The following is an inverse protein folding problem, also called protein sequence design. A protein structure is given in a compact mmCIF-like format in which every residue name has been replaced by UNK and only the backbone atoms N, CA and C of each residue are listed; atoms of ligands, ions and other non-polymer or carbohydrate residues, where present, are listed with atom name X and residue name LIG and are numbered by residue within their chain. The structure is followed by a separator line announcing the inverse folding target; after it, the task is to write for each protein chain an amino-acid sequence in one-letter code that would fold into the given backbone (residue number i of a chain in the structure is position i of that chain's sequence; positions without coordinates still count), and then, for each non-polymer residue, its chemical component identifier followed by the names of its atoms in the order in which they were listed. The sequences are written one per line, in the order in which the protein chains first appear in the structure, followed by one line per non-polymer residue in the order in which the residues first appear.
data_IF_936676369084
#
_entry.id   IF_936676369084
#
_cell.length_a   1.000
_cell.length_b   1.000
_cell.length_c   1.000
_cell.angle_alpha   90.00
_cell.angle_beta   90.00
_cell.angle_gamma   90.00
#
_symmetry.space_group_name_H-M   'P 1'
#
loop_
_entity.id
_entity.type
_entity.pdbx_description
1 polymer ?
#
# COMPACT_ATOMS: atom_id res chain seq x y z
N UNK A 1 0.27 -17.35 -39.83
CA UNK A 1 0.85 -15.73 -39.57
C UNK A 1 0.56 -15.55 -38.54
N UNK A 2 1.16 -15.32 -37.77
CA UNK A 2 0.15 -14.43 -35.95
C UNK A 2 1.69 -13.80 -36.38
N UNK A 3 1.37 -12.28 -36.73
CA UNK A 3 2.33 -11.10 -36.52
C UNK A 3 1.78 -10.08 -35.32
N UNK A 4 3.26 -10.18 -34.77
CA UNK A 4 3.13 -9.10 -34.43
C UNK A 4 2.45 -8.31 -33.28
N UNK A 5 1.18 -8.48 -32.98
CA UNK A 5 -0.03 -7.73 -31.68
C UNK A 5 0.77 -8.18 -30.19
N UNK A 6 1.73 -8.70 -30.44
CA UNK A 6 2.79 -9.22 -28.88
C UNK A 6 3.34 -8.10 -28.40
N UNK A 7 3.86 -7.36 -29.57
CA UNK A 7 4.90 -6.27 -28.94
C UNK A 7 4.41 -5.18 -28.03
N UNK A 8 3.43 -4.80 -27.74
CA UNK A 8 2.67 -3.82 -27.33
C UNK A 8 2.12 -4.23 -25.82
N UNK A 9 1.90 -5.12 -26.02
CA UNK A 9 0.57 -5.65 -24.65
C UNK A 9 1.65 -6.85 -24.12
N UNK A 10 2.11 -6.95 -23.07
CA UNK A 10 2.80 -7.80 -22.10
C UNK A 10 1.51 -8.57 -21.58
N UNK A 11 0.78 -9.34 -22.12
CA UNK A 11 -0.50 -9.84 -21.50
C UNK A 11 -0.52 -11.24 -21.13
N UNK A 12 -1.93 -11.66 -20.37
CA UNK A 12 -2.08 -12.75 -19.52
C UNK A 12 -1.85 -13.63 -20.68
N UNK A 13 -2.27 -13.54 -22.08
CA UNK A 13 -1.41 -14.86 -22.53
C UNK A 13 -0.82 -14.93 -22.83
N UNK A 14 0.09 -13.90 -23.37
CA UNK A 14 1.99 -13.70 -23.27
C UNK A 14 2.44 -14.75 -22.30
N UNK A 15 1.92 -14.70 -20.88
CA UNK A 15 2.74 -15.28 -19.84
C UNK A 15 2.29 -16.45 -19.75
N UNK A 16 1.00 -16.53 -20.26
CA UNK A 16 0.66 -18.12 -20.28
C UNK A 16 1.41 -19.16 -21.44
N UNK A 17 1.60 -18.32 -22.39
CA UNK A 17 2.69 -18.93 -23.62
C UNK A 17 3.99 -19.67 -23.00
N UNK A 18 4.56 -17.92 -22.40
CA UNK A 18 6.17 -18.54 -21.32
C UNK A 18 5.81 -19.60 -20.55
N UNK A 19 4.66 -19.74 -19.52
CA UNK A 19 4.91 -20.87 -18.61
C UNK A 19 4.66 -22.18 -19.35
N UNK A 20 3.82 -22.26 -20.16
CA UNK A 20 3.54 -23.58 -20.92
C UNK A 20 5.33 -23.92 -21.29
N UNK A 21 5.81 -23.18 -22.10
CA UNK A 21 7.16 -23.52 -22.40
C UNK A 21 8.05 -24.17 -21.44
N UNK A 22 8.11 -22.74 -20.57
CA UNK A 22 8.84 -23.43 -19.06
C UNK A 22 8.51 -24.83 -18.15
N UNK A 23 6.72 -24.94 -18.23
CA UNK A 23 6.35 -25.98 -17.84
C UNK A 23 6.78 -27.55 -19.05
N UNK A 24 6.75 -27.37 -20.02
CA UNK A 24 7.65 -28.30 -20.88
C UNK A 24 8.94 -28.26 -20.84
N UNK A 25 10.15 -27.52 -20.49
CA UNK A 25 11.16 -27.78 -20.11
C UNK A 25 11.45 -28.05 -18.59
N UNK A 26 10.81 -27.68 -17.74
CA UNK A 26 10.80 -27.97 -16.16
C UNK A 26 10.15 -28.74 -16.05
N UNK A 27 8.94 -29.33 -16.16
CA UNK A 27 7.90 -29.99 -15.74
C UNK A 27 8.10 -29.98 -14.27
N UNK A 28 7.55 -31.00 -13.25
CA UNK A 28 7.73 -31.39 -12.24
C UNK A 28 8.58 -30.31 -11.26
N UNK A 29 9.80 -30.13 -12.11
CA UNK A 29 10.82 -29.25 -11.19
C UNK A 29 10.55 -27.80 -11.17
N UNK A 30 9.44 -27.30 -11.85
CA UNK A 30 8.84 -25.51 -11.92
C UNK A 30 9.02 -25.04 -10.45
N UNK A 31 7.90 -26.34 -9.93
CA UNK A 31 7.32 -25.62 -8.57
C UNK A 31 8.58 -25.86 -7.42
N UNK A 32 9.23 -26.78 -7.28
CA UNK A 32 10.72 -27.00 -6.27
C UNK A 32 11.29 -25.56 -6.54
N UNK A 33 11.96 -25.23 -8.15
CA UNK A 33 12.91 -23.99 -8.50
C UNK A 33 12.11 -23.03 -7.97
N UNK A 34 10.65 -22.52 -8.17
CA UNK A 34 10.37 -21.84 -7.36
C UNK A 34 10.28 -21.81 -6.28
N UNK A 35 9.97 -22.73 -5.05
CA UNK A 35 9.98 -22.71 -3.90
C UNK A 35 11.45 -22.45 -3.51
N UNK A 36 12.55 -22.74 -4.13
CA UNK A 36 14.44 -22.73 -3.75
C UNK A 36 14.33 -20.80 -3.76
N UNK A 37 13.88 -20.38 -5.27
CA UNK A 37 14.10 -19.36 -5.35
C UNK A 37 13.37 -18.38 -4.26
N UNK A 38 11.93 -18.82 -4.06
CA UNK A 38 10.72 -17.36 -3.15
C UNK A 38 11.71 -17.47 -1.57
N UNK A 39 12.18 -18.79 -1.36
CA UNK A 39 12.65 -19.00 -0.34
C UNK A 39 14.24 -18.13 -0.40
N UNK A 40 15.13 -18.18 -0.96
CA UNK A 40 15.97 -16.92 -1.02
C UNK A 40 15.44 -15.24 -1.53
N UNK A 41 15.01 -14.44 -1.98
CA UNK A 41 13.93 -13.70 -2.10
C UNK A 41 13.30 -13.16 -0.64
N UNK A 42 12.94 -14.34 -0.07
CA UNK A 42 12.10 -14.08 1.39
C UNK A 42 13.65 -13.44 2.38
N UNK A 43 14.40 -14.63 2.07
CA UNK A 43 15.33 -14.60 3.04
C UNK A 43 16.68 -13.06 3.05
N UNK A 44 16.85 -12.62 1.72
CA UNK A 44 17.12 -11.85 1.21
C UNK A 44 16.21 -10.16 1.30
N UNK A 45 15.24 -10.46 1.28
CA UNK A 45 14.09 -8.86 1.63
C UNK A 45 14.04 -9.18 3.73
N UNK A 46 14.54 -10.21 4.22
CA UNK A 46 14.73 -10.07 5.55
C UNK A 46 16.09 -9.62 6.39
N UNK A 47 16.56 -10.18 5.45
CA UNK A 47 18.43 -9.15 5.76
C UNK A 47 18.51 -8.09 5.39
N UNK A 48 17.92 -7.40 4.24
CA UNK A 48 18.10 -6.09 3.46
C UNK A 48 17.22 -4.82 4.87
N UNK A 49 16.05 -5.80 5.07
CA UNK A 49 15.43 -5.17 6.38
C UNK A 49 15.92 -4.82 7.35
N UNK A 50 16.64 -5.76 8.43
CA UNK A 50 17.31 -5.55 9.21
C UNK A 50 18.51 -4.78 9.20
N UNK A 51 18.77 -4.65 7.84
CA UNK A 51 20.30 -3.70 7.56
C UNK A 51 19.77 -2.44 8.09
N UNK A 52 18.76 -2.04 7.06
CA UNK A 52 17.79 -0.51 7.59
C UNK A 52 17.49 -0.18 8.92
N UNK A 53 16.76 -1.15 9.78
CA UNK A 53 16.81 -1.34 11.25
C UNK A 53 17.78 -0.68 11.95
N UNK A 54 18.76 -1.54 11.56
CA UNK A 54 20.15 -1.71 12.62
C UNK A 54 20.84 -0.02 11.97
N UNK A 55 20.21 0.81 10.90
CA UNK A 55 21.33 1.63 10.64
C UNK A 55 20.49 3.03 11.11
N UNK A 56 19.17 3.14 11.28
CA UNK A 56 17.83 3.67 11.91
C UNK A 56 18.25 3.93 13.57
N UNK A 57 18.53 2.41 14.42
CA UNK A 57 18.52 2.55 15.53
C UNK A 57 20.17 3.12 16.08
N UNK A 58 21.34 2.87 15.67
CA UNK A 58 22.19 3.32 15.97
C UNK A 58 22.56 4.63 15.58
N UNK A 59 21.75 5.65 14.64
CA UNK A 59 21.39 7.06 14.66
C UNK A 59 20.78 7.83 15.91
N UNK A 60 19.99 7.10 16.45
CA UNK A 60 18.95 7.54 17.88
C UNK A 60 19.05 6.86 19.25
N UNK A 61 20.65 6.42 19.56
CA UNK A 61 21.29 6.44 20.55
C UNK A 61 21.80 7.27 21.49
N UNK A 62 20.90 8.78 22.32
CA UNK A 62 21.34 9.69 22.84
C UNK A 62 21.76 9.37 23.98
N UNK A 63 23.39 9.59 23.34
CA UNK A 63 24.20 9.64 25.03
C UNK A 63 23.57 9.67 26.42
N UNK A 64 23.50 8.78 26.97
CA UNK A 64 23.17 9.36 28.53
C UNK A 64 23.87 10.16 29.54
N UNK A 65 24.70 11.33 28.64
CA UNK A 65 25.60 12.06 29.46
C UNK A 65 24.66 13.42 30.32
N UNK A 66 24.62 12.59 31.63
CA UNK A 66 24.86 13.71 32.79
C UNK A 66 23.85 14.48 33.04
N UNK A 67 23.17 14.40 34.30
CA UNK A 67 22.58 14.74 35.71
C UNK A 67 22.31 16.44 35.08
N UNK A 68 21.58 17.08 34.79
CA UNK A 68 21.43 18.49 34.96
C UNK A 68 19.55 18.85 34.88
N UNK A 69 18.83 18.76 35.92
CA UNK A 69 17.41 19.44 36.33
C UNK A 69 17.57 20.52 35.12
N UNK A 70 16.13 20.94 35.56
CA UNK A 70 14.38 20.31 35.33
C UNK A 70 13.72 20.63 34.39
N UNK A 71 12.45 19.69 34.39
CA UNK A 71 11.77 19.36 33.77
C UNK A 71 10.78 20.57 33.24
N UNK A 72 9.87 20.72 32.06
CA UNK A 72 8.68 21.29 31.57
C UNK A 72 7.47 20.33 31.81
N UNK A 73 6.73 20.94 31.85
CA UNK A 73 5.16 20.06 32.32
C UNK A 73 4.92 19.14 31.32
N UNK A 74 4.18 18.32 30.91
CA UNK A 74 3.46 17.72 30.37
C UNK A 74 1.98 18.60 29.84
N UNK A 75 2.32 18.95 28.21
CA UNK A 75 1.31 19.86 27.70
C UNK A 75 0.33 18.21 27.42
N UNK A 76 -1.00 18.38 28.13
CA UNK A 76 -2.47 17.54 27.53
C UNK A 76 -2.29 17.71 26.14
N UNK A 77 -2.00 16.86 25.23
CA UNK A 77 -2.04 17.23 23.37
C UNK A 77 -3.54 16.38 23.84
N UNK A 78 -4.63 16.43 24.18
CA UNK A 78 -5.63 15.25 23.95
C UNK A 78 -6.22 16.15 22.69
N UNK A 79 -6.36 17.35 22.14
CA UNK A 79 -7.32 18.52 21.74
C UNK A 79 -6.73 19.20 20.38
N UNK A 80 -6.37 17.91 19.53
CA UNK A 80 -5.91 18.70 18.05
C UNK A 80 -6.32 17.63 17.25
N UNK A 81 -7.65 16.64 17.11
CA UNK A 81 -8.10 16.30 16.17
C UNK A 81 -10.06 16.67 16.22
N UNK A 82 -10.21 18.22 16.68
CA UNK A 82 -11.56 18.26 15.50
C UNK A 82 -11.52 17.87 13.91
N UNK A 83 -11.85 16.43 13.85
CA UNK A 83 -12.64 15.93 12.59
C UNK A 83 -13.92 16.54 12.28
N UNK A 84 -14.03 17.81 11.27
CA UNK A 84 -15.02 17.54 11.15
C UNK A 84 -15.93 16.90 10.55
N UNK A 85 -17.42 16.87 12.01
CA UNK A 85 -18.30 15.64 11.19
C UNK A 85 -19.07 15.88 10.15
N UNK A 86 -18.85 14.80 9.42
CA UNK A 86 -19.64 14.39 8.38
C UNK A 86 -20.76 14.05 8.72
N UNK A 87 -21.56 14.75 8.62
CA UNK A 87 -23.29 14.74 8.56
C UNK A 87 -23.76 14.82 7.10
N UNK A 88 -24.19 12.98 6.82
CA UNK A 88 -24.94 13.40 5.56
C UNK A 88 -26.16 14.18 5.32
N UNK A 89 -26.90 15.17 4.47
CA UNK A 89 -27.81 15.44 4.68
C UNK A 89 -28.94 14.64 4.85
N UNK A 90 -29.75 14.76 5.26
CA UNK A 90 -31.24 13.96 5.24
C UNK A 90 -31.70 15.59 5.23
N UNK A 91 -32.55 15.01 4.09
CA UNK A 91 -33.89 16.09 3.40
C UNK A 91 -34.40 15.09 2.20
N UNK A 92 -35.06 14.13 2.60
CA UNK A 92 -36.59 14.13 3.07
C UNK A 92 -37.42 15.30 1.31
N UNK A 93 -38.23 14.43 0.79
CA UNK A 93 -38.93 14.36 -0.64
C UNK A 93 -39.51 16.09 -0.51
N UNK A 94 -38.83 16.92 -1.44
CA UNK A 94 -39.49 18.00 -1.33
C UNK A 94 -41.01 18.15 -1.83
N UNK A 95 -41.85 17.71 -1.45
CA UNK A 95 -43.16 17.88 -1.57
C UNK A 95 -43.43 19.61 -1.64
N UNK A 96 -43.83 20.45 -2.41
CA UNK A 96 -43.33 22.34 -2.16
C UNK A 96 -44.51 22.23 -3.81
N UNK A 97 -45.62 22.02 -3.47
CA UNK A 97 -46.70 23.27 -4.47
C UNK A 97 -45.75 24.39 -4.28
N UNK A 98 -45.96 24.73 -6.27
CA UNK A 98 -46.16 25.83 -6.26
C UNK A 98 -47.49 26.68 -7.30
N UNK A 99 -48.67 27.20 -6.61
CA UNK A 99 -49.84 27.45 -7.41
C UNK A 99 -49.48 29.24 -8.00
N UNK A 100 -49.86 28.84 -9.21
CA UNK A 100 -50.29 30.55 -9.56
C UNK A 100 -49.73 31.54 -10.21
N UNK A 101 -49.50 31.59 -11.61
CA UNK A 101 -50.54 32.92 -12.33
C UNK A 101 -49.52 33.91 -12.27
N UNK A 102 -49.68 34.54 -13.79
CA UNK A 102 -49.86 35.65 -14.62
C UNK A 102 -48.99 35.80 -15.71
N UNK A 103 -50.00 36.27 -16.38
CA UNK A 103 -49.89 36.19 -18.28
C UNK A 103 -48.91 36.92 -18.72
N UNK A 104 -48.33 37.19 -19.84
CA UNK A 104 -48.67 37.20 -21.10
C UNK A 104 -48.62 36.38 -22.53
#
# INVERSE_FOLDING_TARGET
MFPIAFIGSLGPAEMLFVGIIALLLFGKKLPEVARSLGKGVIEFKKGLRGIEDDIDTNVYSPRNDASSNPRPTPIDESVVTSAPKFEPPKTEPTESHHSETFSQ
#
